data_IF_909234160166
#
_entry.id   IF_909234160166
#
_cell.length_a   1.000
_cell.length_b   1.000
_cell.length_c   1.000
_cell.angle_alpha   90.00
_cell.angle_beta   90.00
_cell.angle_gamma   90.00
#
_symmetry.space_group_name_H-M   'P 1'
#
loop_
_entity.id
_entity.type
_entity.pdbx_description
1 polymer ?
#
# COMPACT_ATOMS: atom_id res chain seq x y z
N UNK A 1 -9.99 -24.86 -30.26
CA UNK A 1 -10.38 -25.13 -29.04
C UNK A 1 -9.91 -24.90 -27.68
N UNK A 2 -10.48 -23.89 -27.11
CA UNK A 2 -9.06 -22.99 -26.17
C UNK A 2 -9.22 -23.47 -24.59
N UNK A 3 -8.00 -23.43 -24.59
CA UNK A 3 -7.06 -23.87 -23.57
C UNK A 3 -7.11 -23.25 -22.12
N UNK A 4 -7.94 -22.35 -21.84
CA UNK A 4 -8.11 -21.42 -21.24
C UNK A 4 -8.91 -21.35 -20.16
N UNK A 5 -9.27 -22.82 -19.77
CA UNK A 5 -10.43 -22.42 -18.96
C UNK A 5 -10.53 -23.19 -17.30
N UNK A 6 -9.15 -23.32 -16.70
CA UNK A 6 -9.28 -23.06 -15.59
C UNK A 6 -7.86 -22.75 -14.07
N UNK A 7 -6.96 -22.55 -15.22
CA UNK A 7 -5.74 -21.74 -14.58
C UNK A 7 -6.41 -20.36 -14.40
N UNK A 8 -6.31 -19.61 -15.42
CA UNK A 8 -6.86 -18.02 -15.08
C UNK A 8 -8.03 -18.27 -14.79
N UNK A 9 -9.19 -18.72 -14.15
CA UNK A 9 -10.53 -18.74 -13.48
C UNK A 9 -10.03 -19.18 -12.29
N UNK A 10 -9.15 -19.86 -11.77
CA UNK A 10 -9.17 -20.57 -10.46
C UNK A 10 -8.26 -19.21 -10.17
N UNK A 11 -7.36 -18.81 -10.58
CA UNK A 11 -6.09 -17.32 -10.51
C UNK A 11 -7.37 -16.28 -10.26
N UNK A 12 -8.49 -16.04 -11.02
CA UNK A 12 -9.74 -14.93 -10.96
C UNK A 12 -10.19 -15.12 -9.56
N UNK A 13 -10.42 -15.95 -9.58
CA UNK A 13 -11.14 -16.26 -8.67
C UNK A 13 -10.42 -16.28 -6.81
N UNK A 14 -9.34 -16.84 -6.98
CA UNK A 14 -8.42 -16.98 -5.89
C UNK A 14 -8.27 -15.08 -5.38
N UNK A 15 -7.92 -14.27 -6.64
CA UNK A 15 -7.89 -12.82 -6.58
C UNK A 15 -8.93 -12.44 -5.92
N UNK A 16 -10.16 -12.60 -6.69
CA UNK A 16 -11.75 -12.09 -5.50
C UNK A 16 -12.22 -12.81 -4.47
N UNK A 17 -11.10 -13.89 -4.05
CA UNK A 17 -11.98 -14.57 -3.21
C UNK A 17 -10.88 -14.05 -1.82
N UNK A 18 -10.12 -13.49 -1.90
CA UNK A 18 -8.91 -12.97 -1.00
C UNK A 18 -9.01 -11.45 -0.87
N UNK A 19 -10.29 -10.85 -0.53
CA UNK A 19 -10.28 -9.26 -0.24
C UNK A 19 -10.10 -9.65 0.98
N UNK A 20 -8.67 -8.72 1.46
CA UNK A 20 -8.58 -7.67 2.86
C UNK A 20 -8.82 -6.57 2.33
N UNK A 21 -9.10 -5.52 3.68
CA UNK A 21 -9.36 -4.29 4.00
C UNK A 21 -7.87 -3.74 4.02
N UNK A 22 -6.74 -4.79 4.76
CA UNK A 22 -5.31 -4.39 5.05
C UNK A 22 -4.32 -5.55 4.45
N UNK A 23 -2.98 -5.39 4.69
CA UNK A 23 -2.31 -6.25 4.11
C UNK A 23 -1.83 -6.98 4.96
N UNK A 24 -2.51 -7.09 6.72
CA UNK A 24 -2.50 -7.56 7.90
C UNK A 24 -3.62 -8.60 7.81
N UNK A 25 -4.79 -8.19 7.02
CA UNK A 25 -5.82 -9.34 6.65
C UNK A 25 -5.36 -10.19 5.38
N UNK A 26 -4.70 -10.08 4.51
CA UNK A 26 -4.13 -10.66 3.61
C UNK A 26 -2.60 -11.68 4.62
N UNK A 27 -1.99 -11.31 4.91
CA UNK A 27 -0.87 -11.95 5.53
C UNK A 27 -1.61 -12.99 6.80
N UNK A 28 -2.94 -12.56 7.64
CA UNK A 28 -3.68 -13.82 8.19
C UNK A 28 -4.39 -14.51 7.52
N UNK A 29 -4.88 -14.65 6.03
CA UNK A 29 -5.07 -15.32 5.36
C UNK A 29 -4.02 -16.36 4.57
N UNK A 30 -3.25 -16.25 4.97
CA UNK A 30 -1.72 -17.19 4.38
C UNK A 30 -0.89 -16.29 3.22
N UNK A 31 -1.28 -15.10 2.93
CA UNK A 31 -0.29 -14.45 1.91
C UNK A 31 0.79 -14.01 2.48
N UNK A 32 1.88 -14.77 2.60
CA UNK A 32 3.20 -14.19 3.55
C UNK A 32 4.02 -13.13 2.57
N UNK A 33 4.58 -13.77 1.48
CA UNK A 33 5.35 -13.28 0.47
C UNK A 33 4.66 -11.58 0.43
N UNK A 34 6.05 -10.91 0.64
CA UNK A 34 6.17 -9.04 -0.05
C UNK A 34 5.81 -9.42 -1.78
N UNK A 35 4.62 -8.07 -1.85
CA UNK A 35 4.86 -7.89 -3.24
C UNK A 35 3.31 -7.01 -3.21
N UNK A 36 3.15 -6.81 -4.54
CA UNK A 36 1.62 -6.27 -4.81
C UNK A 36 0.39 -6.98 -4.71
N UNK A 37 -0.26 -6.27 -3.99
CA UNK A 37 -1.83 -6.65 -3.83
C UNK A 37 -3.21 -5.72 -4.12
N UNK A 38 -3.99 -6.45 -3.77
CA UNK A 38 -5.27 -5.30 -3.92
C UNK A 38 -6.17 -5.38 -2.45
N UNK A 39 -6.21 -4.02 -2.05
CA UNK A 39 -7.29 -3.80 -0.75
C UNK A 39 -8.64 -3.74 -1.44
N UNK A 40 -9.37 -3.92 -0.60
CA UNK A 40 -10.90 -3.37 -0.99
C UNK A 40 -10.97 -2.00 0.31
N UNK A 41 -11.52 -1.08 -0.54
CA UNK A 41 -11.80 0.02 0.51
C UNK A 41 -13.25 -0.09 1.11
N UNK A 42 -13.14 -0.44 2.47
CA UNK A 42 -14.29 -0.53 3.72
C UNK A 42 -15.13 0.51 3.06
N UNK A 43 -16.72 0.35 2.70
CA UNK A 43 -17.98 0.73 2.80
C UNK A 43 -17.80 0.86 1.46
N UNK A 44 -16.97 0.30 0.20
CA UNK A 44 -17.38 0.67 -1.45
C UNK A 44 -17.71 -1.44 -1.62
N UNK A 45 -18.26 -1.29 -2.81
CA UNK A 45 -18.29 -2.23 -3.34
C UNK A 45 -17.21 -3.04 -4.39
N UNK A 46 -16.97 -2.24 -5.24
CA UNK A 46 -15.75 -2.41 -6.34
C UNK A 46 -14.67 -1.41 -6.41
N UNK A 47 -14.34 -0.77 -5.46
CA UNK A 47 -13.15 0.18 -4.72
C UNK A 47 -11.99 -0.57 -4.58
N UNK A 48 -11.03 -1.38 -5.47
CA UNK A 48 -10.12 -1.94 -4.89
C UNK A 48 -8.58 -0.96 -5.45
N UNK A 49 -8.02 -0.82 -3.82
CA UNK A 49 -6.53 0.24 -4.11
C UNK A 49 -5.40 -1.24 -4.53
N UNK A 50 -4.70 -0.88 -4.98
CA UNK A 50 -3.46 -1.16 -5.42
C UNK A 50 -2.53 -1.29 -4.64
N UNK A 51 -2.03 -1.73 -3.57
CA UNK A 51 -0.73 -1.33 -2.28
C UNK A 51 0.55 -2.21 -2.78
N UNK A 52 1.40 -2.31 -2.12
CA UNK A 52 2.58 -2.98 -1.73
C UNK A 52 2.14 -3.56 0.30
N UNK A 53 2.13 -4.52 -0.28
CA UNK A 53 2.54 -4.91 1.18
C UNK A 53 3.62 -5.78 1.40
N UNK A 54 4.37 -5.34 2.86
CA UNK A 54 4.97 -5.41 3.65
C UNK A 54 5.37 -7.05 4.63
N UNK A 55 5.34 -8.07 4.15
CA UNK A 55 4.87 -8.91 5.21
C UNK A 55 6.14 -9.85 5.77
N UNK A 56 7.59 -9.32 4.99
CA UNK A 56 8.85 -10.14 5.86
C UNK A 56 9.73 -9.33 6.68
N UNK A 57 8.74 -8.10 6.60
CA UNK A 57 9.79 -7.30 7.76
C UNK A 57 9.13 -6.80 9.38
N UNK A 58 9.61 -6.94 9.94
CA UNK A 58 8.97 -7.08 11.09
C UNK A 58 8.27 -8.38 11.54
N UNK A 59 6.75 -7.58 12.26
CA UNK A 59 5.70 -8.86 11.93
C UNK A 59 4.95 -8.99 10.92
N UNK A 60 5.28 -8.06 9.88
CA UNK A 60 4.64 -7.96 8.26
C UNK A 60 2.88 -7.66 8.48
N UNK A 61 2.44 -7.33 7.40
CA UNK A 61 1.04 -7.09 7.08
C UNK A 61 1.24 -5.11 7.11
N UNK A 62 2.04 -4.51 6.45
CA UNK A 62 2.54 -3.61 6.48
C UNK A 62 1.90 -3.73 5.26
N UNK A 63 0.97 -2.52 4.83
CA UNK A 63 0.96 -1.51 3.92
C UNK A 63 1.95 -0.42 3.77
N UNK A 64 2.76 -0.49 2.60
CA UNK A 64 3.54 0.89 2.52
C UNK A 64 2.82 1.62 1.66
N UNK A 65 3.08 3.07 2.22
CA UNK A 65 2.17 4.12 1.73
C UNK A 65 2.89 4.87 0.75
N UNK A 66 4.22 5.07 0.91
CA UNK A 66 5.58 5.54 -0.14
C UNK A 66 6.39 4.87 -0.19
N UNK A 67 7.09 4.49 -1.03
CA UNK A 67 8.53 4.00 -1.06
C UNK A 67 9.72 4.91 -2.08
N UNK A 68 10.62 4.86 -1.57
CA UNK A 68 12.28 5.97 -2.43
C UNK A 68 12.95 4.47 -2.16
N UNK A 69 13.60 4.01 -3.16
CA UNK A 69 14.88 3.25 -3.39
C UNK A 69 15.26 3.21 -4.94
N UNK A 70 16.85 1.87 -5.08
CA UNK A 70 17.01 1.81 -6.21
C UNK A 70 16.14 0.64 -6.85
N UNK A 71 15.36 1.42 -7.97
CA UNK A 71 14.64 0.19 -8.53
C UNK A 71 15.18 0.87 -10.36
N UNK A 72 16.35 1.37 -10.43
CA UNK A 72 17.10 1.84 -11.37
C UNK A 72 16.77 3.24 -12.29
N UNK A 73 16.93 2.88 -13.38
CA UNK A 73 16.29 4.71 -14.28
C UNK A 73 15.55 4.60 -14.98
N UNK A 74 14.36 5.16 -15.16
CA UNK A 74 14.19 6.77 -14.98
C UNK A 74 13.65 6.14 -13.11
N UNK A 75 14.00 7.49 -12.71
CA UNK A 75 13.37 7.23 -11.04
C UNK A 75 12.45 8.18 -11.08
N UNK A 76 10.87 7.98 -10.10
CA UNK A 76 10.12 8.73 -10.25
C UNK A 76 10.03 10.26 -9.47
N UNK A 77 9.50 11.28 -10.06
CA UNK A 77 9.08 12.62 -9.78
C UNK A 77 8.46 12.74 -8.74
N UNK A 78 9.10 12.94 -7.53
CA UNK A 78 7.95 13.23 -6.56
C UNK A 78 7.99 15.00 -6.49
N UNK A 79 8.48 16.15 -6.89
CA UNK A 79 8.40 16.95 -7.42
C UNK A 79 6.96 17.25 -8.14
N UNK A 80 5.62 17.14 -7.69
CA UNK A 80 4.06 17.03 -8.11
C UNK A 80 3.20 18.30 -7.50
N UNK A 81 1.99 18.49 -8.11
CA UNK A 81 1.31 19.26 -7.01
C UNK A 81 0.66 18.41 -6.72
N UNK A 82 -0.33 19.56 -6.27
CA UNK A 82 -1.99 18.89 -5.22
C UNK A 82 -2.41 17.14 -5.44
N UNK A 83 -2.81 17.91 -6.77
CA UNK A 83 -3.79 16.83 -6.98
C UNK A 83 -3.17 15.53 -7.47
N UNK A 84 -1.74 15.09 -7.88
CA UNK A 84 -0.95 14.16 -8.31
C UNK A 84 -0.83 13.92 -6.70
N UNK A 85 -0.26 14.53 -5.49
CA UNK A 85 -0.33 13.87 -3.98
C UNK A 85 -1.59 13.60 -3.50
N UNK A 86 -2.75 13.89 -4.32
CA UNK A 86 -4.61 13.72 -3.85
C UNK A 86 -4.35 12.32 -4.04
N UNK A 87 -3.68 11.67 -5.61
CA UNK A 87 -4.29 11.21 -6.00
C UNK A 87 -3.49 9.76 -5.97
N UNK A 88 -2.24 10.19 -5.81
CA UNK A 88 -1.23 9.05 -6.09
C UNK A 88 -0.44 9.40 -6.98
N UNK A 89 0.89 8.88 -6.97
CA UNK A 89 2.09 8.00 -8.78
C UNK A 89 2.75 7.40 -8.01
N UNK A 90 3.43 7.35 -9.36
CA UNK A 90 4.49 6.05 -9.39
C UNK A 90 3.62 4.34 -9.34
N UNK A 91 4.53 3.61 -9.21
CA UNK A 91 4.30 2.01 -9.06
C UNK A 91 4.63 1.75 -7.83
N UNK A 92 3.15 0.83 -7.19
CA UNK A 92 3.71 0.25 -5.67
C UNK A 92 4.89 -0.88 -6.01
N UNK A 93 5.02 -1.45 -6.96
CA UNK A 93 6.18 -2.32 -7.32
C UNK A 93 7.51 -1.68 -7.45
N UNK A 94 7.46 -0.18 -6.88
CA UNK A 94 8.72 0.43 -7.27
C UNK A 94 8.73 1.80 -6.54
N UNK A 95 9.43 2.86 -7.13
CA UNK A 95 9.01 4.29 -6.39
C UNK A 95 7.38 5.12 -6.55
N UNK A 96 6.99 5.13 -4.99
CA UNK A 96 5.35 6.08 -5.60
C UNK A 96 4.93 6.45 -4.20
N UNK A 97 4.03 7.51 -4.57
CA UNK A 97 3.20 7.74 -3.64
C UNK A 97 1.65 7.35 -3.43
N UNK A 98 1.13 6.70 -2.49
CA UNK A 98 -0.18 5.89 -2.45
C UNK A 98 -1.46 6.83 -2.76
N UNK A 99 -1.24 8.52 -2.67
CA UNK A 99 -2.19 9.42 -2.61
C UNK A 99 -2.82 9.76 -1.06
N UNK A 100 -3.05 10.94 -0.72
CA UNK A 100 -3.34 11.75 0.61
C UNK A 100 -5.17 10.80 0.38
N UNK A 101 -5.65 10.62 -0.36
CA UNK A 101 -7.31 10.33 -0.54
C UNK A 101 -6.78 8.81 0.07
N UNK A 102 -6.81 8.16 -0.59
CA UNK A 102 -5.87 6.65 -0.48
C UNK A 102 -5.88 6.68 0.86
N UNK A 103 -4.79 7.20 1.55
CA UNK A 103 -4.48 6.86 2.46
C UNK A 103 -5.11 7.55 3.90
N UNK A 104 -6.27 8.39 3.68
CA UNK A 104 -7.09 9.21 4.25
C UNK A 104 -7.94 7.62 4.36
N UNK A 105 -8.57 7.16 3.37
CA UNK A 105 -9.74 6.26 3.30
C UNK A 105 -9.13 4.62 4.01
N UNK A 106 -8.03 4.44 3.81
CA UNK A 106 -7.58 3.00 4.98
C UNK A 106 -7.32 3.89 6.32
N UNK A 107 -7.00 4.86 6.87
CA UNK A 107 -6.78 5.64 7.94
C UNK A 107 -7.63 5.54 8.99
N UNK A 108 -8.57 6.49 8.21
CA UNK A 108 -9.95 7.19 8.77
C UNK A 108 -10.58 5.77 9.76
N UNK A 109 -10.53 4.37 9.61
CA UNK A 109 -10.85 3.34 9.35
C UNK A 109 -11.08 1.97 10.86
N UNK A 110 -9.86 2.76 11.60
CA UNK A 110 -9.66 1.90 12.46
C UNK A 110 -7.73 2.48 13.02
N UNK A 111 -7.40 1.95 14.07
CA UNK A 111 -6.28 2.77 14.76
C UNK A 111 -5.02 2.16 14.19
N UNK A 112 -4.28 2.70 13.16
CA UNK A 112 -3.11 2.53 12.66
C UNK A 112 -1.91 2.94 13.45
N UNK A 113 -0.65 2.46 13.16
CA UNK A 113 0.67 2.44 13.52
C UNK A 113 1.48 2.83 12.28
N UNK A 114 2.10 3.95 12.23
CA UNK A 114 2.97 4.41 11.20
C UNK A 114 4.61 3.68 11.47
N UNK A 115 4.95 3.15 10.72
CA UNK A 115 6.90 2.99 10.58
C UNK A 115 6.89 3.62 9.73
N UNK A 116 8.34 4.74 9.98
CA UNK A 116 9.04 4.59 8.96
C UNK A 116 10.42 4.42 9.09
N UNK A 117 10.76 3.40 7.76
CA UNK A 117 12.33 3.44 7.63
C UNK A 117 13.01 3.97 6.36
N UNK A 118 14.56 4.05 6.96
CA UNK A 118 15.18 4.85 6.70
C UNK A 118 16.75 3.97 6.75
N UNK A 119 16.93 4.22 5.27
CA UNK A 119 18.64 3.30 5.14
C UNK A 119 19.60 4.86 4.79
N UNK A 120 20.94 4.66 4.94
CA UNK A 120 21.90 5.81 4.24
C UNK A 120 23.27 4.91 3.17
N UNK A 121 23.59 5.88 2.80
CA UNK A 121 24.44 5.27 1.29
C UNK A 121 25.20 4.22 2.46
N UNK A 122 25.60 4.18 2.99
CA UNK A 122 26.39 2.83 3.96
C UNK A 122 25.86 1.48 4.07
N UNK A 123 24.30 1.40 3.69
CA UNK A 123 23.21 0.68 4.53
C UNK A 123 22.85 0.74 5.71
N UNK A 124 22.97 1.93 6.40
CA UNK A 124 22.77 1.71 7.63
C UNK A 124 21.32 2.21 8.10
N UNK A 125 20.53 1.10 8.34
CA UNK A 125 19.01 1.12 8.70
C UNK A 125 18.59 1.84 9.80
N UNK A 126 17.80 2.45 10.16
CA UNK A 126 17.28 3.02 10.87
C UNK A 126 15.27 2.77 10.67
N UNK A 127 14.68 3.23 12.14
CA UNK A 127 13.10 2.88 12.22
C UNK A 127 12.38 4.04 13.16
N UNK A 128 11.34 4.46 12.92
CA UNK A 128 10.43 5.28 14.05
C UNK A 128 9.27 4.75 13.86
N UNK A 129 8.64 4.70 14.66
CA UNK A 129 7.16 4.39 14.81
C UNK A 129 6.23 5.55 15.53
N UNK A 130 5.16 5.61 15.40
CA UNK A 130 4.22 6.04 15.93
C UNK A 130 2.92 5.21 15.64
N UNK A 131 2.53 5.55 17.66
CA UNK A 131 1.24 4.61 17.56
C UNK A 131 -0.48 4.97 17.01
N UNK A 132 -0.29 6.32 16.38
CA UNK A 132 -1.86 6.60 16.31
C UNK A 132 -1.59 7.32 15.08
N UNK A 133 -1.27 6.76 13.84
CA UNK A 133 -1.58 7.39 12.79
C UNK A 133 -2.52 7.38 12.07
N UNK A 134 -2.81 8.99 12.10
CA UNK A 134 -4.40 8.95 10.71
C UNK A 134 -4.14 9.90 10.02
N UNK A 135 -4.36 9.91 8.94
CA UNK A 135 -4.83 11.34 8.44
C UNK A 135 -6.12 11.83 8.02
N UNK A 136 -6.34 13.39 8.20
CA UNK A 136 -7.47 13.84 8.42
C UNK A 136 -8.03 13.99 6.91
N UNK A 137 -9.25 14.42 6.33
CA UNK A 137 -9.86 14.31 4.97
C UNK A 137 -9.23 16.11 4.27
N UNK A 138 -9.37 16.23 2.79
CA UNK A 138 -9.27 16.97 2.29
C UNK A 138 -9.28 18.59 2.28
N UNK A 139 -10.39 18.53 3.12
CA UNK A 139 -10.96 19.96 3.67
C UNK A 139 -10.05 19.94 5.25
N UNK A 140 -9.39 18.96 5.46
CA UNK A 140 -8.69 19.90 6.76
C UNK A 140 -7.26 19.55 6.31
N UNK A 141 -6.95 19.68 5.01
CA UNK A 141 -5.48 19.62 4.16
C UNK A 141 -4.79 18.35 4.55
N UNK A 142 -5.22 17.10 4.49
CA UNK A 142 -4.35 15.86 4.50
C UNK A 142 -3.72 15.90 6.10
N UNK A 143 -4.32 16.76 7.13
CA UNK A 143 -3.22 16.88 8.19
C UNK A 143 -3.05 15.64 9.09
N UNK A 144 -2.06 15.29 9.62
CA UNK A 144 -1.82 13.65 9.98
C UNK A 144 -1.81 13.90 11.42
N UNK A 145 -2.60 13.17 12.44
CA UNK A 145 -2.27 12.70 13.75
C UNK A 145 -1.33 12.03 14.44
#
# INVERSE_FOLDING_TARGET
GVAWTAATYNYVIAVLQSSGYSCVDLLNAGMKDSGVYYLQIRGTTYWFLKVYCEQEVAEGGWTVIQRRDDFGDPRENFNRDWADYKNGFGDPAKEFWLGNENIYMLTNNEDYVLRVELEDFEGNKRYAQYSHFKIYSEAEYYKWR
#
